data_IF_036615537989
#
_entry.id   IF_036615537989
#
_cell.length_a   1.000
_cell.length_b   1.000
_cell.length_c   1.000
_cell.angle_alpha   90.00
_cell.angle_beta   90.00
_cell.angle_gamma   90.00
#
_symmetry.space_group_name_H-M   'P 1'
#
loop_
_entity.id
_entity.type
_entity.pdbx_description
1 polymer ?
#
# COMPACT_ATOMS: atom_id res chain seq x y z
N UNK A 1 8.68 1.15 8.03
CA UNK A 1 7.94 0.31 7.55
C UNK A 1 7.08 0.12 6.69
N UNK A 2 7.37 0.29 5.26
CA UNK A 2 6.95 0.57 3.83
C UNK A 2 7.43 -0.24 2.96
N UNK A 3 8.48 -1.68 3.47
CA UNK A 3 8.97 -2.17 2.99
C UNK A 3 9.07 -4.03 3.21
N UNK A 4 7.85 -4.16 3.74
CA UNK A 4 6.95 -5.40 3.37
C UNK A 4 6.16 -5.18 3.07
N UNK A 5 5.45 -4.45 2.09
CA UNK A 5 4.41 -4.64 0.69
C UNK A 5 5.04 -4.73 -0.25
N UNK A 6 6.19 -5.08 -0.44
CA UNK A 6 6.95 -6.12 -1.42
C UNK A 6 6.04 -7.34 -2.08
N UNK A 7 5.17 -7.41 -2.83
CA UNK A 7 4.90 -8.48 -3.26
C UNK A 7 6.24 -9.28 -4.01
N UNK A 8 5.97 -10.17 -3.34
CA UNK A 8 7.75 -11.15 -3.30
C UNK A 8 7.86 -11.33 -4.94
N UNK A 9 9.10 -10.87 -4.85
CA UNK A 9 10.07 -10.87 -6.84
C UNK A 9 9.63 -12.14 -7.06
N UNK A 10 9.77 -13.73 -6.36
CA UNK A 10 9.20 -14.69 -7.27
C UNK A 10 7.95 -14.97 -7.51
N UNK A 11 6.89 -14.70 -7.19
CA UNK A 11 5.71 -14.79 -7.20
C UNK A 11 5.35 -13.99 -8.78
N UNK A 12 5.55 -12.68 -9.17
CA UNK A 12 6.21 -11.63 -9.94
C UNK A 12 6.35 -12.63 -11.40
N UNK A 13 7.61 -12.89 -11.25
CA UNK A 13 8.31 -14.06 -11.99
C UNK A 13 7.47 -15.07 -12.60
N UNK A 14 6.63 -15.90 -11.48
CA UNK A 14 5.55 -16.66 -11.93
C UNK A 14 4.60 -16.10 -12.51
N UNK A 15 3.90 -15.44 -12.34
CA UNK A 15 2.93 -14.77 -13.23
C UNK A 15 3.61 -14.36 -14.54
N UNK A 16 4.59 -13.87 -14.61
CA UNK A 16 4.91 -13.43 -15.98
C UNK A 16 5.08 -14.13 -17.01
N UNK A 17 6.11 -15.59 -16.37
CA UNK A 17 5.85 -17.03 -17.13
C UNK A 17 4.65 -17.45 -17.36
N UNK A 18 3.49 -17.41 -16.14
CA UNK A 18 2.46 -18.13 -16.55
C UNK A 18 1.68 -17.20 -17.70
N UNK A 19 1.56 -15.89 -17.55
CA UNK A 19 0.87 -14.98 -18.91
C UNK A 19 1.68 -15.63 -20.28
N UNK A 20 3.13 -15.70 -20.24
CA UNK A 20 3.94 -15.90 -21.49
C UNK A 20 3.56 -17.65 -21.82
N UNK A 21 3.79 -18.30 -21.27
CA UNK A 21 3.39 -19.75 -21.14
C UNK A 21 1.61 -20.00 -21.68
N UNK A 22 0.67 -19.26 -21.72
CA UNK A 22 -0.73 -18.93 -21.89
C UNK A 22 -0.45 -18.40 -23.63
N UNK A 23 0.12 -17.73 -23.37
CA UNK A 23 0.74 -16.59 -24.77
C UNK A 23 1.46 -18.00 -26.10
N UNK A 24 2.12 -18.37 -25.51
CA UNK A 24 2.52 -19.69 -26.82
C UNK A 24 1.96 -20.91 -26.73
N UNK A 25 1.11 -21.15 -25.71
CA UNK A 25 0.43 -22.53 -26.01
C UNK A 25 -0.84 -22.01 -26.65
N UNK A 26 -1.44 -20.71 -26.88
CA UNK A 26 -2.45 -20.37 -27.99
C UNK A 26 -1.79 -20.12 -29.27
N UNK A 27 -0.34 -19.67 -29.67
CA UNK A 27 0.14 -19.61 -30.60
C UNK A 27 0.63 -21.37 -31.21
N UNK A 28 0.56 -22.33 -30.62
CA UNK A 28 0.60 -23.29 -30.85
C UNK A 28 -0.72 -24.29 -31.06
N UNK A 29 -1.90 -24.22 -30.16
CA UNK A 29 -2.96 -24.13 -30.73
C UNK A 29 -3.54 -23.62 -31.82
N UNK A 30 -3.42 -22.43 -32.26
CA UNK A 30 -3.65 -21.74 -34.03
C UNK A 30 -3.05 -22.04 -34.91
N UNK A 31 -1.85 -22.63 -34.67
CA UNK A 31 -0.99 -23.28 -35.87
C UNK A 31 -1.06 -24.70 -35.77
N UNK A 32 -1.54 -25.41 -34.90
CA UNK A 32 -2.13 -27.19 -35.12
C UNK A 32 -0.58 -27.56 -35.45
N UNK A 33 0.19 -27.46 -34.30
CA UNK A 33 1.29 -28.16 -34.50
C UNK A 33 1.34 -29.02 -33.58
N UNK A 34 1.43 -30.69 -33.81
CA UNK A 34 1.49 -31.26 -32.37
C UNK A 34 3.38 -31.55 -31.78
N UNK A 35 3.76 -31.49 -33.09
CA UNK A 35 5.47 -31.34 -32.59
C UNK A 35 5.82 -30.26 -31.55
N UNK A 36 5.28 -29.58 -32.33
CA UNK A 36 5.88 -28.50 -30.97
C UNK A 36 4.93 -27.94 -29.76
N UNK A 37 3.79 -28.80 -29.68
CA UNK A 37 3.05 -28.82 -28.33
C UNK A 37 3.56 -30.32 -27.90
N UNK A 38 4.06 -31.24 -28.32
CA UNK A 38 5.05 -31.88 -27.59
C UNK A 38 6.12 -31.15 -27.01
N UNK A 39 6.90 -30.64 -27.99
CA UNK A 39 8.21 -30.47 -27.04
C UNK A 39 8.08 -29.36 -25.79
N UNK A 40 7.31 -28.44 -26.07
CA UNK A 40 6.53 -27.46 -25.72
C UNK A 40 6.02 -28.05 -24.17
N UNK A 41 5.66 -29.03 -24.10
CA UNK A 41 4.67 -29.70 -22.97
C UNK A 41 6.18 -30.65 -21.76
N UNK A 42 7.29 -30.87 -22.78
CA UNK A 42 8.24 -31.30 -21.85
C UNK A 42 9.11 -30.41 -21.50
N UNK A 43 9.24 -29.34 -22.21
CA UNK A 43 10.08 -28.33 -21.66
C UNK A 43 9.19 -27.81 -20.21
N UNK A 44 8.06 -27.60 -20.59
CA UNK A 44 7.05 -27.32 -19.29
C UNK A 44 6.88 -27.61 -18.04
N UNK A 45 6.70 -29.42 -18.18
CA UNK A 45 6.69 -30.60 -17.17
C UNK A 45 8.15 -29.59 -16.54
N UNK A 46 9.56 -30.44 -17.12
CA UNK A 46 10.44 -29.72 -16.10
C UNK A 46 11.11 -28.76 -15.49
N UNK A 47 10.40 -27.58 -16.49
CA UNK A 47 10.54 -25.94 -16.16
C UNK A 47 10.13 -26.19 -14.42
N UNK A 48 8.89 -26.52 -15.00
CA UNK A 48 7.97 -25.91 -13.22
C UNK A 48 8.47 -26.76 -12.61
N UNK A 49 8.57 -27.95 -12.24
CA UNK A 49 8.95 -29.12 -11.59
C UNK A 49 10.30 -28.97 -11.14
N UNK A 50 11.30 -28.16 -11.64
CA UNK A 50 12.53 -27.86 -11.38
C UNK A 50 12.23 -26.00 -10.84
N UNK A 51 11.54 -25.22 -10.99
CA UNK A 51 11.10 -24.07 -10.63
C UNK A 51 10.18 -24.28 -9.07
N UNK A 52 9.54 -25.01 -8.94
CA UNK A 52 8.53 -25.62 -7.73
C UNK A 52 9.16 -26.20 -6.93
N UNK A 53 10.70 -27.10 -6.88
CA UNK A 53 11.11 -27.97 -5.98
C UNK A 53 12.26 -27.01 -5.53
N UNK A 54 12.91 -26.44 -6.33
CA UNK A 54 14.70 -26.07 -6.30
C UNK A 54 14.47 -24.72 -6.07
N UNK A 55 14.03 -23.91 -6.63
CA UNK A 55 13.99 -22.29 -7.00
C UNK A 55 13.52 -21.93 -5.59
N UNK A 56 11.78 -22.18 -5.96
CA UNK A 56 10.93 -21.55 -4.75
C UNK A 56 11.41 -22.07 -3.10
N UNK A 57 11.27 -23.14 -3.13
CA UNK A 57 11.93 -23.56 -1.72
C UNK A 57 13.32 -22.84 -1.28
N UNK A 58 14.78 -22.63 -2.40
CA UNK A 58 15.89 -21.99 -2.06
C UNK A 58 15.41 -20.34 -2.00
N UNK A 59 14.40 -19.79 -2.89
CA UNK A 59 14.40 -18.09 -2.57
C UNK A 59 13.50 -18.02 -1.28
N UNK A 60 12.71 -18.59 -1.11
CA UNK A 60 11.51 -18.44 0.29
C UNK A 60 12.06 -18.85 1.52
N UNK A 61 12.91 -19.47 1.44
CA UNK A 61 13.76 -20.55 2.77
C UNK A 61 12.74 -21.53 3.87
N UNK A 62 11.69 -21.75 3.01
CA UNK A 62 10.53 -22.86 3.69
C UNK A 62 10.25 -24.23 2.56
N UNK A 63 10.21 -24.77 3.59
CA UNK A 63 9.84 -26.10 2.27
C UNK A 63 8.09 -25.99 2.05
N UNK A 64 8.39 -26.84 0.60
CA UNK A 64 6.76 -26.64 -0.03
C UNK A 64 5.90 -27.19 0.97
N UNK A 65 5.43 -28.36 1.18
CA UNK A 65 5.22 -28.62 2.22
C UNK A 65 4.14 -28.45 3.51
N UNK A 66 4.77 -26.64 3.66
CA UNK A 66 4.53 -25.83 4.79
C UNK A 66 2.51 -24.96 4.04
N UNK A 67 3.53 -24.73 3.10
CA UNK A 67 2.67 -22.96 2.74
C UNK A 67 1.38 -24.34 1.49
N UNK A 68 0.51 -24.29 1.52
CA UNK A 68 -1.09 -24.34 0.66
C UNK A 68 -1.02 -23.67 -0.43
N UNK A 69 -0.53 -22.27 -0.81
CA UNK A 69 -0.91 -21.88 -2.15
C UNK A 69 -0.35 -22.15 -3.13
N UNK A 70 0.83 -22.97 -3.02
CA UNK A 70 2.32 -23.23 -4.25
C UNK A 70 1.47 -24.66 -4.19
N UNK A 71 0.97 -25.41 -3.84
CA UNK A 71 0.41 -26.83 -3.80
C UNK A 71 -0.65 -26.77 -4.63
N UNK A 72 -2.12 -25.66 -4.57
CA UNK A 72 -3.12 -25.53 -4.49
C UNK A 72 -2.51 -25.58 -6.47
N UNK A 73 -1.69 -24.30 -6.29
CA UNK A 73 -1.16 -23.74 -7.67
C UNK A 73 -0.13 -25.17 -8.51
N UNK A 74 -0.08 -25.67 -7.82
CA UNK A 74 0.87 -26.92 -8.72
C UNK A 74 -0.21 -27.99 -8.67
N UNK A 75 -0.93 -28.61 -8.07
CA UNK A 75 -2.41 -29.22 -8.31
C UNK A 75 -3.09 -28.51 -9.26
N UNK A 76 -3.28 -27.58 -9.97
CA UNK A 76 -4.11 -26.95 -10.97
C UNK A 76 -3.00 -26.84 -12.33
N UNK A 77 -1.96 -27.23 -12.00
CA UNK A 77 -0.57 -27.28 -13.45
C UNK A 77 -1.03 -28.83 -13.64
N UNK A 78 -0.84 -29.42 -12.64
CA UNK A 78 -0.76 -30.92 -13.05
C UNK A 78 -1.45 -31.47 -13.86
N UNK A 79 -2.92 -31.11 -13.33
CA UNK A 79 -4.35 -31.73 -13.80
C UNK A 79 -4.50 -30.58 -15.64
N UNK A 80 -3.75 -29.35 -15.52
CA UNK A 80 -3.19 -28.64 -16.87
C UNK A 80 -2.35 -29.50 -17.93
N UNK A 81 -1.36 -30.63 -17.32
CA UNK A 81 -0.65 -31.05 -17.84
C UNK A 81 -1.19 -32.43 -18.63
N UNK A 82 -2.01 -32.75 -17.53
CA UNK A 82 -2.86 -34.00 -17.86
C UNK A 82 -3.85 -33.86 -18.87
N UNK A 83 -4.78 -32.22 -19.17
CA UNK A 83 -5.59 -32.06 -20.39
C UNK A 83 -4.65 -31.61 -21.70
N UNK A 84 -3.67 -31.42 -21.46
CA UNK A 84 -2.68 -30.94 -22.66
C UNK A 84 -1.87 -32.29 -22.88
N UNK A 85 -2.15 -33.28 -21.76
CA UNK A 85 -1.26 -34.77 -22.58
C UNK A 85 -2.67 -35.72 -23.56
N UNK A 86 -3.61 -35.27 -22.78
CA UNK A 86 -4.63 -36.07 -23.77
C UNK A 86 -5.01 -35.15 -25.11
N UNK A 87 -4.71 -34.02 -25.20
CA UNK A 87 -5.18 -33.20 -26.55
C UNK A 87 -4.28 -33.74 -27.10
N UNK A 88 -2.63 -34.06 -26.58
CA UNK A 88 -1.79 -34.36 -27.98
C UNK A 88 -1.82 -35.71 -28.29
N UNK A 89 -2.36 -36.76 -27.40
CA UNK A 89 -3.08 -38.21 -27.31
C UNK A 89 -4.34 -37.85 -28.84
N UNK A 90 -5.07 -36.79 -28.66
CA UNK A 90 -6.35 -37.13 -29.57
C UNK A 90 -6.38 -35.83 -30.33
N UNK A 91 -5.04 -35.40 -30.90
CA UNK A 91 -5.19 -34.26 -31.70
C UNK A 91 -5.36 -33.08 -31.69
N UNK A 92 -5.50 -32.49 -33.02
CA UNK A 92 -5.85 -31.24 -33.26
C UNK A 92 -7.10 -31.61 -34.32
N UNK A 93 -8.93 -30.80 -34.17
CA UNK A 93 -9.43 -31.32 -34.97
C UNK A 93 -9.11 -30.49 -36.10
N UNK A 94 -9.79 -30.29 -37.60
CA UNK A 94 -10.21 -30.11 -38.40
C UNK A 94 -10.75 -28.62 -38.95
N UNK A 95 -11.09 -28.33 -37.72
CA UNK A 95 -12.04 -26.80 -37.97
C UNK A 95 -11.89 -26.25 -36.18
N UNK A 96 -10.88 -24.96 -36.13
CA UNK A 96 -10.78 -24.79 -34.49
C UNK A 96 -10.50 -23.42 -34.47
N UNK A 97 -11.23 -22.56 -35.56
CA UNK A 97 -11.49 -21.16 -35.61
C UNK A 97 -12.92 -21.03 -35.11
N UNK A 98 -13.41 -20.32 -34.13
CA UNK A 98 -14.33 -19.77 -33.74
C UNK A 98 -14.30 -19.91 -32.42
N UNK A 99 -15.14 -18.89 -31.69
CA UNK A 99 -15.38 -18.31 -29.90
C UNK A 99 -16.19 -19.23 -29.42
N UNK A 100 -15.76 -20.17 -28.69
CA UNK A 100 -16.08 -21.81 -27.83
C UNK A 100 -17.63 -20.89 -27.48
N UNK A 101 -18.33 -19.99 -26.91
CA UNK A 101 -19.70 -19.47 -26.41
C UNK A 101 -20.24 -19.14 -27.13
N UNK A 102 -19.86 -19.08 -28.77
CA UNK A 102 -21.01 -18.44 -29.71
C UNK A 102 -21.11 -19.51 -30.03
N UNK A 103 -21.32 -20.95 -29.93
CA UNK A 103 -21.49 -22.13 -30.49
C UNK A 103 -23.31 -22.13 -30.59
N UNK A 104 -24.12 -21.91 -29.29
CA UNK A 104 -25.37 -22.13 -29.18
C UNK A 104 -25.76 -20.40 -28.56
N UNK A 105 -27.36 -20.38 -29.28
CA UNK A 105 -27.58 -18.92 -29.02
C UNK A 105 -28.45 -19.47 -27.60
N UNK A 106 -27.75 -20.00 -26.56
CA UNK A 106 -29.05 -19.56 -25.17
C UNK A 106 -28.48 -18.73 -24.54
N UNK A 107 -29.70 -18.32 -23.56
CA UNK A 107 -29.29 -17.05 -22.68
C UNK A 107 -27.96 -17.23 -21.87
N UNK A 108 -27.87 -18.56 -21.07
CA UNK A 108 -26.46 -18.87 -20.47
C UNK A 108 -25.61 -18.10 -21.44
N UNK A 109 -25.53 -18.70 -22.31
CA UNK A 109 -24.04 -17.84 -23.22
C UNK A 109 -24.41 -16.70 -23.84
N UNK A 110 -25.11 -15.97 -23.54
CA UNK A 110 -25.45 -14.65 -23.65
C UNK A 110 -24.07 -14.14 -22.44
N UNK A 111 -24.89 -14.31 -21.36
CA UNK A 111 -24.40 -14.00 -19.96
C UNK A 111 -23.19 -14.36 -19.89
N UNK A 112 -22.58 -15.51 -20.45
CA UNK A 112 -21.31 -15.89 -20.49
C UNK A 112 -20.08 -15.43 -21.22
N UNK A 113 -20.68 -14.97 -22.10
CA UNK A 113 -20.21 -13.96 -23.81
C UNK A 113 -20.08 -12.69 -22.77
N UNK A 114 -20.99 -11.77 -22.24
CA UNK A 114 -20.91 -10.63 -21.77
C UNK A 114 -20.11 -10.47 -21.01
N UNK A 115 -20.17 -11.52 -19.79
CA UNK A 115 -18.89 -11.57 -18.54
C UNK A 115 -17.61 -11.78 -19.33
N UNK A 116 -17.71 -12.52 -20.43
CA UNK A 116 -15.83 -12.65 -21.17
C UNK A 116 -15.55 -11.69 -21.78
N UNK A 117 -16.43 -10.76 -22.36
CA UNK A 117 -16.11 -9.09 -22.78
C UNK A 117 -16.01 -7.96 -21.51
N UNK A 118 -16.44 -8.12 -19.95
CA UNK A 118 -16.07 -7.51 -19.22
C UNK A 118 -14.85 -7.71 -18.88
N UNK A 119 -13.98 -8.80 -18.95
CA UNK A 119 -12.49 -9.00 -18.32
C UNK A 119 -11.47 -7.69 -19.11
N UNK A 120 -10.86 -7.36 -18.64
CA UNK A 120 -10.61 -6.25 -19.24
C UNK A 120 -9.12 -6.37 -19.92
N UNK A 121 -8.73 -6.20 -21.16
CA UNK A 121 -7.59 -6.78 -22.16
C UNK A 121 -7.95 -7.77 -22.75
N UNK A 122 -8.80 -8.88 -22.28
CA UNK A 122 -8.72 -10.40 -22.82
C UNK A 122 -9.31 -10.05 -24.23
N UNK A 123 -10.08 -9.60 -24.04
CA UNK A 123 -10.96 -9.73 -25.65
C UNK A 123 -10.15 -8.94 -26.76
N UNK A 124 -9.39 -7.90 -26.50
CA UNK A 124 -8.28 -7.43 -26.98
C UNK A 124 -7.21 -8.20 -27.39
N UNK A 125 -6.53 -8.68 -26.51
CA UNK A 125 -4.75 -9.96 -26.23
C UNK A 125 -5.47 -11.40 -27.31
N UNK A 126 -7.33 -11.41 -26.79
CA UNK A 126 -7.34 -12.67 -28.17
C UNK A 126 -7.51 -12.24 -29.20
N UNK A 127 -7.79 -10.98 -29.71
CA UNK A 127 -8.24 -10.72 -31.06
C UNK A 127 -7.57 -10.31 -31.72
N UNK A 128 -6.00 -9.55 -30.80
CA UNK A 128 -4.52 -9.62 -31.81
C UNK A 128 -3.93 -10.94 -31.66
N UNK A 129 -3.94 -11.58 -30.94
CA UNK A 129 -3.30 -12.96 -30.93
C UNK A 129 -3.85 -13.99 -31.99
N UNK A 130 -5.37 -13.91 -32.26
CA UNK A 130 -5.76 -14.71 -33.03
C UNK A 130 -5.44 -14.26 -34.64
N UNK A 131 -5.19 -13.01 -34.93
CA UNK A 131 -4.69 -12.26 -35.59
C UNK A 131 -3.30 -12.78 -36.30
N UNK A 132 -2.56 -12.87 -35.65
CA UNK A 132 -1.04 -12.57 -35.63
C UNK A 132 -0.74 -14.35 -36.17
N UNK A 133 -1.41 -15.27 -35.57
CA UNK A 133 -1.06 -16.68 -35.91
C UNK A 133 -2.39 -17.15 -36.64
N UNK A 134 -3.03 -16.94 -37.46
CA UNK A 134 -3.81 -17.19 -38.61
C UNK A 134 -3.77 -16.65 -39.24
N UNK A 135 -3.43 -17.08 -41.00
CA UNK A 135 -3.27 -17.21 -42.17
C UNK A 135 -4.36 -15.66 -42.59
N UNK A 136 -4.44 -14.75 -42.67
CA UNK A 136 -5.17 -13.36 -42.91
C UNK A 136 -4.95 -12.77 -43.76
N UNK A 137 -5.35 -12.20 -44.54
CA UNK A 137 -4.77 -10.94 -45.72
C UNK A 137 -5.78 -9.85 -45.32
N UNK A 138 -6.43 -9.59 -43.69
CA UNK A 138 -7.31 -8.33 -43.48
C UNK A 138 -5.66 -7.89 -42.90
N UNK A 139 -5.56 -6.52 -42.36
CA UNK A 139 -4.57 -5.71 -41.88
C UNK A 139 -5.39 -5.51 -40.21
N UNK A 140 -4.79 -5.76 -39.24
CA UNK A 140 -5.16 -5.53 -37.62
C UNK A 140 -6.03 -5.07 -37.58
N UNK A 141 -6.72 -3.44 -37.64
CA UNK A 141 -8.00 -2.65 -37.99
C UNK A 141 -8.80 -3.25 -38.70
N UNK A 142 -8.71 -3.96 -39.51
CA UNK A 142 -9.97 -4.61 -40.23
C UNK A 142 -10.50 -5.77 -39.63
N UNK A 143 -9.67 -6.39 -39.01
CA UNK A 143 -9.60 -7.45 -38.31
C UNK A 143 -10.63 -7.22 -36.60
N UNK A 144 -9.89 -6.39 -36.20
CA UNK A 144 -10.75 -5.62 -34.90
C UNK A 144 -12.41 -5.76 -35.19
N UNK A 145 -12.63 -4.58 -36.14
CA UNK A 145 -13.79 -4.56 -36.84
C UNK A 145 -14.42 -5.65 -37.32
N UNK A 146 -14.03 -6.55 -37.70
CA UNK A 146 -14.96 -8.04 -37.94
C UNK A 146 -14.85 -8.81 -36.81
N UNK A 147 -14.40 -8.40 -35.75
CA UNK A 147 -14.55 -9.06 -34.57
C UNK A 147 -15.31 -8.45 -33.96
N UNK A 148 -15.73 -7.36 -33.83
CA UNK A 148 -16.69 -6.38 -33.21
C UNK A 148 -18.09 -6.60 -33.44
N UNK A 149 -18.11 -6.46 -35.00
CA UNK A 149 -19.18 -6.78 -35.61
C UNK A 149 -19.91 -8.10 -35.07
N UNK A 150 -18.99 -9.00 -35.13
CA UNK A 150 -19.39 -10.43 -34.55
C UNK A 150 -19.70 -10.60 -33.66
N UNK A 151 -19.18 -9.59 -32.45
CA UNK A 151 -19.89 -9.60 -30.85
C UNK A 151 -20.82 -8.75 -31.24
N UNK A 152 -21.48 -8.37 -31.65
CA UNK A 152 -22.63 -7.52 -32.01
C UNK A 152 -23.91 -8.28 -32.77
N UNK A 153 -23.46 -8.78 -33.80
CA UNK A 153 -24.29 -9.89 -34.25
C UNK A 153 -24.47 -10.58 -33.48
N UNK A 154 -23.48 -11.66 -32.93
CA UNK A 154 -23.96 -12.85 -31.95
C UNK A 154 -24.71 -12.52 -30.85
N UNK A 155 -24.68 -10.90 -29.84
CA UNK A 155 -25.69 -10.45 -28.46
C UNK A 155 -27.01 -10.66 -29.74
N UNK A 156 -27.14 -9.97 -30.41
CA UNK A 156 -28.46 -9.98 -31.12
C UNK A 156 -29.31 -10.71 -31.81
N UNK A 157 -28.58 -11.61 -32.42
CA UNK A 157 -28.96 -12.84 -32.41
C UNK A 157 -29.36 -13.77 -31.38
N UNK A 158 -28.95 -13.99 -30.01
CA UNK A 158 -29.37 -14.47 -29.06
C UNK A 158 -30.45 -13.85 -28.08
N UNK A 159 -30.57 -12.41 -28.25
CA UNK A 159 -32.00 -11.78 -28.14
C UNK A 159 -32.72 -12.21 -28.63
N UNK A 160 -32.85 -12.24 -30.29
CA UNK A 160 -34.15 -12.77 -31.04
C UNK A 160 -34.28 -13.84 -30.81
N UNK A 161 -33.56 -14.79 -30.90
CA UNK A 161 -33.83 -16.56 -29.99
C UNK A 161 -34.73 -16.41 -28.81
N UNK A 162 -34.41 -15.41 -27.56
CA UNK A 162 -34.91 -15.46 -26.90
C UNK A 162 -36.55 -15.03 -26.66
N UNK A 163 -36.43 -14.28 -27.46
CA UNK A 163 -38.33 -13.49 -27.91
C UNK A 163 -38.54 -14.35 -29.02
N UNK A 164 -38.59 -15.09 -29.41
CA UNK A 164 -38.61 -16.23 -30.15
C UNK A 164 -38.83 -17.34 -29.35
N UNK A 165 -38.17 -17.58 -28.47
CA UNK A 165 -38.64 -18.77 -27.37
C UNK A 165 -39.72 -18.02 -26.22
N UNK A 166 -39.43 -16.93 -26.10
CA UNK A 166 -40.29 -16.52 -25.05
C UNK A 166 -41.33 -15.29 -26.14
N UNK A 167 -42.10 -15.53 -26.85
CA UNK A 167 -43.11 -14.68 -27.37
C UNK A 167 -43.92 -14.04 -26.01
N UNK A 168 -43.72 -12.60 -26.63
CA UNK A 168 -45.09 -11.61 -25.02
C UNK A 168 -45.59 -11.12 -26.39
N UNK A 169 -46.74 -11.12 -26.08
CA UNK A 169 -47.65 -10.56 -26.67
C UNK A 169 -47.73 -9.26 -26.89
N UNK A 170 -48.61 -8.57 -27.67
CA UNK A 170 -48.39 -6.96 -28.04
C UNK A 170 -49.39 -6.36 -26.99
N UNK A 171 -48.74 -5.53 -26.76
CA UNK A 171 -50.08 -4.46 -26.11
C UNK A 171 -50.25 -4.97 -24.33
N UNK A 172 -49.47 -6.00 -23.92
CA UNK A 172 -49.51 -6.20 -22.63
C UNK A 172 -48.29 -6.22 -21.38
N UNK A 173 -48.95 -5.57 -20.71
CA UNK A 173 -48.09 -4.53 -18.99
C UNK A 173 -47.47 -5.93 -18.78
N UNK A 174 -45.97 -5.57 -19.03
CA UNK A 174 -44.81 -6.61 -18.46
C UNK A 174 -45.00 -6.48 -16.97
N UNK A 175 -44.31 -8.07 -16.69
CA UNK A 175 -44.21 -8.08 -15.00
C UNK A 175 -44.42 -7.39 -13.83
N UNK A 176 -44.91 -6.91 -13.05
CA UNK A 176 -44.10 -6.01 -12.03
C UNK A 176 -43.11 -6.65 -11.45
N UNK A 177 -42.76 -7.77 -10.95
CA UNK A 177 -41.52 -8.10 -10.73
C UNK A 177 -40.45 -8.38 -11.23
N UNK A 178 -40.79 -8.37 -12.69
CA UNK A 178 -39.18 -7.57 -13.32
C UNK A 178 -39.11 -6.73 -13.50
N UNK A 179 -39.91 -5.53 -13.56
CA UNK A 179 -39.70 -4.72 -13.45
C UNK A 179 -39.16 -4.11 -12.23
N UNK A 180 -39.44 -4.32 -10.82
CA UNK A 180 -39.18 -3.83 -9.33
C UNK A 180 -37.87 -4.15 -9.34
N UNK A 181 -37.52 -6.02 -9.80
CA UNK A 181 -36.52 -6.68 -9.82
C UNK A 181 -35.22 -5.70 -10.48
N UNK A 182 -35.42 -5.97 -11.48
CA UNK A 182 -33.80 -4.55 -12.41
C UNK A 182 -33.73 -3.46 -12.25
N UNK A 183 -34.74 -2.82 -11.62
CA UNK A 183 -34.92 -1.54 -11.18
C UNK A 183 -34.18 -1.75 -9.39
N UNK A 184 -34.58 -2.48 -9.11
CA UNK A 184 -33.86 -2.83 -7.62
C UNK A 184 -32.54 -2.51 -7.38
N UNK A 185 -32.62 -3.82 -8.42
CA UNK A 185 -30.56 -4.62 -8.71
C UNK A 185 -29.67 -2.87 -8.88
N UNK A 186 -30.43 -2.06 -10.03
CA UNK A 186 -30.10 -1.51 -10.78
C UNK A 186 -29.60 0.31 -8.85
N UNK A 187 -30.67 0.22 -8.94
CA UNK A 187 -30.49 1.22 -7.73
C UNK A 187 -29.87 1.34 -6.41
N UNK A 188 -29.76 -0.38 -6.02
CA UNK A 188 -28.94 -1.18 -4.72
C UNK A 188 -27.76 -0.93 -5.44
N UNK A 189 -27.35 -1.37 -6.56
CA UNK A 189 -25.94 -1.01 -7.51
C UNK A 189 -25.14 0.36 -7.24
N UNK A 190 -26.14 1.16 -7.49
CA UNK A 190 -26.01 2.70 -7.14
C UNK A 190 -25.67 3.02 -5.83
N UNK A 191 -26.31 2.65 -4.75
CA UNK A 191 -26.50 3.17 -3.33
C UNK A 191 -25.06 2.10 -2.88
N UNK A 192 -24.76 1.29 -3.19
CA UNK A 192 -23.49 0.41 -2.99
C UNK A 192 -22.23 1.57 -3.48
N UNK A 193 -22.36 1.77 -4.62
CA UNK A 193 -21.06 2.71 -5.21
C UNK A 193 -20.74 3.86 -4.91
N UNK A 194 -21.87 4.29 -4.25
CA UNK A 194 -22.01 5.40 -3.22
C UNK A 194 -21.54 5.12 -1.89
N UNK A 195 -21.87 4.47 -1.31
CA UNK A 195 -21.65 4.46 0.07
C UNK A 195 -20.52 3.35 0.31
N UNK A 196 -20.28 2.31 -0.34
CA UNK A 196 -19.04 1.39 -0.17
C UNK A 196 -17.86 2.28 0.02
N UNK A 197 -17.42 3.04 -0.99
CA UNK A 197 -16.05 3.43 -0.68
C UNK A 197 -15.71 4.53 1.06
N UNK A 198 -17.29 5.36 1.92
CA UNK A 198 -17.17 5.47 2.73
C UNK A 198 -17.13 4.52 3.54
N UNK A 199 -17.67 3.49 3.77
CA UNK A 199 -18.12 2.30 4.50
C UNK A 199 -16.63 1.89 4.29
N UNK A 200 -15.98 1.55 3.57
CA UNK A 200 -14.40 0.89 3.32
C UNK A 200 -13.24 1.72 3.86
N UNK A 201 -13.29 3.31 4.18
CA UNK A 201 -12.93 4.03 4.69
C UNK A 201 -12.97 4.09 6.20
N UNK A 202 -14.32 3.36 6.89
CA UNK A 202 -14.24 3.61 7.86
C UNK A 202 -13.39 2.52 8.39
N UNK A 203 -13.79 1.17 7.81
CA UNK A 203 -13.68 -0.08 7.98
C UNK A 203 -11.51 -0.10 8.40
N UNK A 204 -11.40 0.35 6.79
CA UNK A 204 -9.96 0.26 6.87
C UNK A 204 -9.18 1.24 8.18
N UNK A 205 -9.72 2.32 8.49
CA UNK A 205 -8.99 3.32 9.49
C UNK A 205 -9.22 2.32 10.65
N UNK A 206 -10.53 1.83 11.38
CA UNK A 206 -10.72 0.93 12.36
C UNK A 206 -9.48 0.48 12.94
N UNK A 207 -8.36 -0.05 11.94
CA UNK A 207 -7.61 -1.27 12.48
C UNK A 207 -6.21 -0.68 13.12
N UNK A 208 -6.55 0.83 13.49
CA UNK A 208 -5.34 1.39 14.27
C UNK A 208 -6.09 1.81 15.51
N UNK A 209 -7.34 1.01 15.81
CA UNK A 209 -7.99 1.28 17.46
C UNK A 209 -8.03 0.11 18.12
N UNK A 210 -6.98 -0.27 18.76
CA UNK A 210 -6.94 -0.94 20.35
C UNK A 210 -7.77 -0.41 20.98
N UNK A 211 -9.21 -0.42 21.39
CA UNK A 211 -10.06 0.14 22.22
C UNK A 211 -10.38 -0.91 23.30
N UNK A 212 -9.27 -0.84 24.62
CA UNK A 212 -9.57 -0.83 25.95
C UNK A 212 -10.50 -0.53 26.26
N UNK A 213 -11.54 -1.01 27.14
CA UNK A 213 -12.92 -0.76 28.00
C UNK A 213 -12.96 -0.14 29.02
N UNK A 214 -13.31 1.41 29.29
CA UNK A 214 -13.08 1.83 30.54
C UNK A 214 -13.17 1.53 31.75
N UNK A 215 -12.21 0.88 32.60
CA UNK A 215 -12.69 0.48 33.89
C UNK A 215 -13.05 1.75 34.76
N UNK A 216 -12.93 2.88 34.49
CA UNK A 216 -13.33 3.70 36.03
C UNK A 216 -13.66 5.61 34.82
N UNK A 217 -14.80 6.07 35.13
CA UNK A 217 -15.06 7.53 35.20
C UNK A 217 -14.90 8.48 35.91
N UNK A 218 -13.90 9.37 35.78
CA UNK A 218 -13.75 10.33 36.20
C UNK A 218 -14.08 12.08 36.05
N UNK A 219 -14.74 12.50 36.79
CA UNK A 219 -15.56 13.97 35.99
C UNK A 219 -14.48 14.30 37.00
N UNK A 220 -13.39 16.16 36.63
CA UNK A 220 -13.31 17.06 37.20
C UNK A 220 -13.57 17.96 36.72
N UNK A 221 -13.55 19.08 37.40
CA UNK A 221 -14.61 20.65 37.58
C UNK A 221 -13.12 21.21 36.93
N UNK A 222 -13.45 22.38 36.20
CA UNK A 222 -12.28 23.60 35.65
C UNK A 222 -12.32 24.53 36.70
N UNK A 223 -10.73 25.33 36.74
CA UNK A 223 -11.38 26.70 37.60
C UNK A 223 -10.03 27.15 36.16
N UNK A 224 -10.60 28.43 35.55
CA UNK A 224 -10.10 29.00 34.29
C UNK A 224 -8.80 29.76 34.32
N UNK A 225 -7.90 29.00 33.20
CA UNK A 225 -6.77 29.05 33.28
C UNK A 225 -5.78 27.70 33.38
N UNK A 226 -6.31 26.63 33.35
CA UNK A 226 -5.67 25.79 33.75
C UNK A 226 -6.07 24.92 32.43
N UNK A 227 -7.40 24.95 31.30
CA UNK A 227 -7.76 23.98 30.63
C UNK A 227 -6.81 23.56 29.32
N UNK A 228 -5.91 24.45 28.93
CA UNK A 228 -5.37 24.20 27.93
C UNK A 228 -4.24 23.00 28.33
N UNK A 229 -3.41 23.44 29.26
CA UNK A 229 -2.45 22.09 29.69
C UNK A 229 -3.23 20.93 30.30
N UNK A 230 -4.20 20.90 30.56
CA UNK A 230 -5.12 19.40 30.87
C UNK A 230 -5.54 18.60 29.38
N UNK A 231 -6.27 19.50 28.55
CA UNK A 231 -6.41 18.89 27.22
C UNK A 231 -5.32 18.38 26.52
N UNK A 232 -3.99 19.03 26.49
CA UNK A 232 -3.12 18.72 26.16
C UNK A 232 -2.50 16.94 26.55
N UNK A 233 -2.20 17.33 28.39
CA UNK A 233 -1.42 16.08 29.09
C UNK A 233 -2.69 15.04 28.52
N UNK A 234 -4.11 14.95 28.28
CA UNK A 234 -4.75 14.02 27.90
C UNK A 234 -4.78 12.88 26.57
N UNK A 235 -4.12 14.04 25.80
CA UNK A 235 -3.58 13.47 24.56
C UNK A 235 -2.55 12.16 24.83
N UNK A 236 -1.79 12.55 25.72
CA UNK A 236 -0.70 11.23 26.11
C UNK A 236 -0.96 10.48 26.87
N UNK A 237 -0.67 9.16 26.88
CA UNK A 237 -0.29 8.16 27.99
C UNK A 237 0.65 8.05 28.57
N UNK A 238 0.66 7.60 30.16
CA UNK A 238 1.90 7.76 30.37
C UNK A 238 3.14 7.04 30.31
N UNK A 239 2.95 6.07 29.19
CA UNK A 239 3.86 5.46 28.77
C UNK A 239 4.79 6.26 27.62
N UNK A 240 4.06 7.52 27.01
CA UNK A 240 4.18 8.39 26.15
C UNK A 240 5.54 9.35 26.99
N UNK A 241 5.39 9.62 28.17
CA UNK A 241 5.57 10.79 29.08
C UNK A 241 7.45 10.47 30.01
N UNK A 242 8.11 10.52 29.28
CA UNK A 242 9.50 10.06 30.21
C UNK A 242 9.98 11.34 30.43
N UNK A 243 10.52 10.89 32.00
CA UNK A 243 11.41 11.64 32.74
C UNK A 243 12.95 11.34 32.39
N UNK A 244 13.73 12.14 31.95
CA UNK A 244 15.30 12.45 31.60
C UNK A 244 16.19 12.88 32.95
N UNK A 245 16.71 12.21 33.47
CA UNK A 245 17.57 12.50 34.84
C UNK A 245 18.55 12.98 34.06
N UNK A 246 19.01 14.28 34.15
CA UNK A 246 20.67 14.79 33.94
C UNK A 246 21.10 14.61 34.76
N UNK A 247 22.43 14.16 34.82
CA UNK A 247 23.36 14.68 35.67
C UNK A 247 24.19 15.69 35.89
N UNK A 248 24.50 16.26 37.21
CA UNK A 248 24.28 17.90 37.46
C UNK A 248 26.17 17.83 37.21
N UNK A 249 27.01 17.49 36.66
CA UNK A 249 28.28 17.36 36.06
C UNK A 249 28.53 17.01 34.65
N UNK A 250 29.12 18.02 34.22
CA UNK A 250 29.36 17.77 32.25
C UNK A 250 30.13 16.75 32.45
N UNK A 251 29.79 15.32 31.50
CA UNK A 251 30.51 14.53 31.07
C UNK A 251 31.77 14.61 30.81
N UNK A 252 32.17 15.89 29.76
CA UNK A 252 33.71 16.25 29.09
C UNK A 252 33.65 17.54 29.90
N UNK A 253 35.75 17.17 29.94
CA UNK A 253 36.11 18.64 30.74
C UNK A 253 36.12 19.72 29.03
N UNK A 254 36.32 20.90 29.94
CA UNK A 254 35.55 22.25 29.35
C UNK A 254 37.36 22.44 28.46
N UNK A 255 37.53 22.00 27.25
CA UNK A 255 38.82 22.54 26.35
C UNK A 255 39.15 23.51 26.03
N UNK A 256 38.29 25.13 26.18
CA UNK A 256 38.94 26.24 25.76
C UNK A 256 40.23 26.48 26.08
N UNK A 257 40.75 26.98 24.87
CA UNK A 257 42.40 27.49 24.85
C UNK A 257 42.46 29.16 25.79
N UNK A 258 43.59 29.24 26.18
CA UNK A 258 43.75 29.96 27.23
C UNK A 258 43.38 31.96 26.29
N UNK A 259 43.85 31.64 25.12
CA UNK A 259 43.97 32.97 24.56
C UNK A 259 42.41 32.80 23.96
N UNK A 260 41.41 31.92 24.06
CA UNK A 260 39.67 31.84 23.73
C UNK A 260 38.92 32.42 24.88
N UNK A 261 40.04 32.16 25.91
CA UNK A 261 39.10 32.06 27.51
C UNK A 261 38.85 33.54 27.64
N UNK A 262 40.34 34.68 27.58
CA UNK A 262 40.68 35.91 27.45
C UNK A 262 39.80 36.64 26.21
N UNK A 263 39.72 35.82 25.48
CA UNK A 263 38.80 36.87 24.31
C UNK A 263 37.22 36.32 24.52
N UNK A 264 36.78 35.79 25.60
CA UNK A 264 35.37 35.62 25.90
C UNK A 264 35.34 36.45 27.21
N UNK A 265 36.16 36.88 28.14
CA UNK A 265 36.51 37.24 29.00
C UNK A 265 36.02 38.89 28.66
N UNK A 266 36.96 39.04 27.48
CA UNK A 266 37.01 40.71 27.30
C UNK A 266 35.54 40.83 26.72
N UNK A 267 34.91 40.13 25.50
CA UNK A 267 33.62 40.16 25.03
C UNK A 267 32.59 40.08 26.12
N UNK A 268 32.66 39.46 26.83
CA UNK A 268 31.58 39.48 28.05
C UNK A 268 31.30 40.63 28.72
N UNK A 269 32.67 41.32 28.90
CA UNK A 269 32.75 42.48 30.07
C UNK A 269 32.58 43.84 29.34
N UNK A 270 32.49 43.42 27.81
CA UNK A 270 32.16 44.89 26.74
C UNK A 270 30.71 45.02 26.31
N UNK A 271 29.94 43.35 26.67
CA UNK A 271 28.55 43.69 25.83
C UNK A 271 27.49 43.75 27.04
N UNK A 272 26.86 44.13 26.63
CA UNK A 272 25.49 44.21 27.72
C UNK A 272 24.54 43.50 27.46
N UNK A 273 24.18 42.21 26.95
CA UNK A 273 23.50 41.25 27.02
C UNK A 273 24.31 40.19 26.80
N UNK A 274 23.99 38.96 27.50
CA UNK A 274 24.75 37.10 27.48
C UNK A 274 23.48 36.58 26.78
N UNK A 275 23.63 35.47 25.84
CA UNK A 275 22.75 34.93 25.17
C UNK A 275 23.07 33.57 26.09
N UNK A 276 22.05 32.98 26.15
CA UNK A 276 23.11 31.16 26.64
C UNK A 276 21.31 30.17 25.58
N UNK A 277 22.91 29.34 25.16
CA UNK A 277 21.87 28.66 24.23
C UNK A 277 21.66 27.09 24.75
N UNK A 278 20.51 26.63 24.59
CA UNK A 278 20.46 25.02 25.06
C UNK A 278 20.05 24.59 24.19
N UNK A 279 20.98 23.51 23.92
CA UNK A 279 20.41 22.32 22.37
C UNK A 279 20.35 21.42 23.31
N UNK A 280 19.15 20.71 22.20
CA UNK A 280 18.67 18.73 22.63
C UNK A 280 18.36 18.19 21.77
N UNK A 281 19.20 16.91 22.22
CA UNK A 281 18.92 15.92 20.58
C UNK A 281 18.20 14.23 21.51
N UNK A 282 17.16 14.04 20.68
CA UNK A 282 16.56 12.80 20.88
C UNK A 282 16.66 12.09 19.98
N UNK A 283 16.89 10.65 20.19
CA UNK A 283 17.42 9.52 19.62
C UNK A 283 16.25 8.11 19.95
N UNK A 284 16.00 8.02 19.10
CA UNK A 284 14.71 6.80 18.72
C UNK A 284 15.03 5.52 17.96
N UNK A 285 15.15 4.54 18.43
CA UNK A 285 14.72 3.18 18.10
C UNK A 285 13.98 3.18 15.72
N UNK A 286 15.34 3.54 15.04
CA UNK A 286 14.88 3.78 14.31
C UNK A 286 14.14 2.71 13.01
N UNK A 287 14.23 1.57 13.92
CA UNK A 287 13.42 0.32 13.28
C UNK A 287 11.80 0.71 13.90
N UNK A 288 10.98 1.56 14.83
CA UNK A 288 10.27 1.91 14.98
C UNK A 288 9.46 3.20 15.03
N UNK A 289 10.24 4.12 14.32
CA UNK A 289 9.87 5.41 14.26
C UNK A 289 10.32 5.74 12.85
N UNK A 290 9.81 6.38 12.21
CA UNK A 290 10.36 7.22 10.74
C UNK A 290 10.92 8.29 11.13
N UNK A 291 11.30 8.94 11.83
CA UNK A 291 11.85 9.86 12.23
C UNK A 291 12.63 9.51 13.53
N UNK A 292 14.10 8.77 13.41
CA UNK A 292 14.57 8.97 14.38
C UNK A 292 15.49 9.54 15.38
N UNK A 293 15.73 10.78 14.78
CA UNK A 293 16.15 11.71 15.25
C UNK A 293 15.57 13.20 15.62
N UNK A 294 15.28 14.18 16.51
CA UNK A 294 14.70 15.10 16.99
C UNK A 294 15.86 15.83 17.49
N UNK A 295 15.83 16.98 16.82
CA UNK A 295 16.86 18.31 17.62
C UNK A 295 16.45 19.67 18.09
N UNK A 296 16.72 20.11 18.91
CA UNK A 296 16.09 21.69 19.23
C UNK A 296 17.09 22.40 19.87
N UNK A 297 16.53 23.61 19.74
CA UNK A 297 17.87 24.87 20.27
C UNK A 297 17.17 25.81 20.67
N UNK A 298 17.77 26.15 22.28
CA UNK A 298 16.48 26.95 23.41
C UNK A 298 17.07 28.12 23.09
N UNK A 299 17.18 29.29 22.96
CA UNK A 299 17.97 30.58 23.05
C UNK A 299 17.59 31.77 24.40
N UNK A 300 18.07 31.79 25.46
CA UNK A 300 17.83 32.32 26.49
C UNK A 300 18.44 33.95 26.55
N UNK A 301 18.27 35.34 26.37
CA UNK A 301 19.31 36.66 26.69
C UNK A 301 18.59 36.81 28.14
N UNK A 302 20.00 37.51 28.47
CA UNK A 302 19.52 37.82 29.86
C UNK A 302 20.06 39.54 29.50
N UNK A 303 19.84 40.30 30.36
CA UNK A 303 20.43 41.49 30.20
C UNK A 303 21.06 42.47 31.63
N UNK A 304 20.96 41.09 32.48
CA UNK A 304 21.34 41.46 33.92
C UNK A 304 22.91 41.64 33.84
N UNK A 305 23.48 42.96 34.16
CA UNK A 305 24.62 42.97 34.86
C UNK A 305 25.31 41.91 35.61
N UNK A 306 24.45 42.10 36.91
CA UNK A 306 24.93 41.25 38.01
C UNK A 306 25.37 39.47 37.06
N UNK A 307 24.42 39.30 36.63
CA UNK A 307 24.57 37.92 36.06
C UNK A 307 25.94 37.55 35.41
N UNK A 308 26.20 38.88 34.80
CA UNK A 308 27.26 38.76 33.71
C UNK A 308 28.73 39.05 34.49
N UNK A 309 28.83 40.14 35.71
CA UNK A 309 30.17 39.80 36.41
C UNK A 309 30.47 39.21 37.31
N UNK A 310 29.24 37.49 37.37
CA UNK A 310 29.13 36.95 38.24
C UNK A 310 30.01 35.66 37.21
N UNK A 311 29.78 35.39 36.40
CA UNK A 311 30.01 34.53 35.46
C UNK A 311 31.29 35.37 34.79
N UNK A 312 31.74 36.30 34.35
CA UNK A 312 33.16 36.77 34.53
C UNK A 312 34.10 36.49 35.79
N UNK A 313 33.86 36.89 37.09
CA UNK A 313 34.36 36.28 37.76
C UNK A 313 34.95 34.88 38.03
N UNK A 314 33.55 33.95 37.88
CA UNK A 314 33.64 32.94 38.00
C UNK A 314 34.63 32.29 36.53
N UNK A 315 34.83 33.07 35.55
CA UNK A 315 35.64 32.44 34.50
C UNK A 315 37.09 33.23 35.24
N UNK A 316 37.61 34.10 35.96
CA UNK A 316 38.90 34.54 36.07
C UNK A 316 39.22 33.78 37.23
N UNK A 317 38.35 32.43 37.85
CA UNK A 317 38.74 32.17 39.15
C UNK A 317 38.60 32.43 40.28
N UNK A 318 37.72 33.65 40.36
CA UNK A 318 37.88 34.33 41.54
C UNK A 318 36.75 34.38 42.49
N UNK A 319 35.78 34.06 42.00
CA UNK A 319 34.61 33.17 42.44
C UNK A 319 34.93 31.45 42.93
N UNK A 320 34.40 31.15 43.47
CA UNK A 320 33.83 29.35 43.80
C UNK A 320 32.55 29.37 44.04
N UNK A 321 31.73 30.29 44.37
CA UNK A 321 30.02 30.32 44.26
C UNK A 321 29.15 30.02 42.88
N UNK A 322 28.13 28.79 43.10
CA UNK A 322 27.38 29.04 41.85
C UNK A 322 27.04 30.55 41.15
N UNK A 323 26.33 30.33 40.26
CA UNK A 323 25.47 31.42 39.32
C UNK A 323 24.08 31.14 38.91
N UNK A 324 23.41 31.76 39.65
CA UNK A 324 21.92 31.03 39.59
C UNK A 324 21.30 31.73 38.80
N UNK A 325 21.16 31.01 37.08
CA UNK A 325 20.32 31.89 36.27
C UNK A 325 19.31 30.81 35.97
N UNK A 326 18.16 31.68 35.94
CA UNK A 326 16.41 31.25 35.99
C UNK A 326 16.07 30.67 34.61
N UNK A 327 15.61 29.80 34.19
CA UNK A 327 15.57 29.57 33.05
C UNK A 327 14.21 28.87 33.13
N UNK A 328 13.16 29.57 32.46
CA UNK A 328 12.01 29.13 32.06
C UNK A 328 11.35 27.46 32.37
N UNK A 329 10.74 26.58 32.95
CA UNK A 329 10.46 25.07 32.83
C UNK A 329 9.98 25.16 31.34
N UNK A 330 11.41 24.09 30.80
CA UNK A 330 10.79 23.98 29.51
C UNK A 330 10.40 22.15 29.75
N UNK A 331 9.06 21.77 29.39
CA UNK A 331 8.87 20.91 28.62
C UNK A 331 8.65 20.82 27.14
N UNK A 332 9.61 19.71 26.98
CA UNK A 332 10.40 19.21 25.86
C UNK A 332 9.19 18.35 24.98
N UNK A 333 8.77 18.63 24.33
CA UNK A 333 7.89 17.91 22.97
C UNK A 333 8.82 17.61 21.65
N UNK A 334 8.97 16.17 21.65
CA UNK A 334 9.22 15.46 20.84
C UNK A 334 8.70 15.15 20.07
N UNK A 335 8.05 15.94 18.67
CA UNK A 335 7.23 15.45 17.71
C UNK A 335 7.84 14.54 16.88
N UNK A 336 6.88 13.70 16.11
CA UNK A 336 7.31 12.93 14.96
C UNK A 336 7.62 13.11 13.33
N UNK A 337 7.51 14.57 13.92
CA UNK A 337 7.58 15.59 12.40
C UNK A 337 8.61 16.89 13.01
N UNK A 338 9.71 16.37 12.66
CA UNK A 338 10.61 17.75 12.81
C UNK A 338 10.05 19.07 12.52
N UNK A 339 9.13 19.21 11.62
CA UNK A 339 8.67 21.01 11.73
C UNK A 339 7.80 21.04 12.62
N UNK A 340 7.19 20.39 13.88
CA UNK A 340 6.74 20.99 15.04
C UNK A 340 7.52 21.20 15.85
N UNK A 341 8.82 21.12 16.16
CA UNK A 341 10.03 21.74 17.17
C UNK A 341 10.39 23.43 17.36
N UNK A 342 8.75 24.28 16.54
CA UNK A 342 9.08 25.66 17.22
C UNK A 342 8.12 26.15 17.83
N UNK A 343 8.47 26.08 19.34
CA UNK A 343 7.69 26.93 20.05
C UNK A 343 6.94 28.54 19.74
N UNK A 344 6.28 28.76 19.80
CA UNK A 344 5.84 30.10 19.19
C UNK A 344 5.66 30.74 20.38
N UNK A 345 6.43 31.90 20.89
CA UNK A 345 6.30 32.46 21.65
C UNK A 345 5.08 33.85 21.56
N UNK A 346 4.26 33.40 21.13
CA UNK A 346 2.54 34.62 21.46
C UNK A 346 1.62 33.94 22.23
N UNK A 347 1.71 34.49 23.77
CA UNK A 347 0.57 35.21 23.94
C UNK A 347 1.19 35.04 25.59
N UNK A 348 1.78 36.09 26.22
CA UNK A 348 1.87 36.62 27.61
C UNK A 348 0.38 37.44 27.63
#
# INVERSE_FOLDING_TARGET
SLSEDQVPEAFLVMLLLQFGTMIVDRAIYLRKTMFGKCVFQVVLVFGIHFWMFFILPGVTERRFNTNQVPQLWYFVKCLYFGLSAYQIKCGYPNRVLGNFLTKSYNFINLFLFQGFRMVPFLTEMRAVMDWIWTDTTLSLSSWICVEDIYANIFIMKCWRESEKKYPEPPGQKKKKIVKYGMGGVIIFALICIVWFPLLFMSLVKSVAGVTNQPLDVSIKISISGYESAMQFIVNYMPEDIVTAKIKSNASLLWSISPASREAMIEELSNSTRIYFDIHWSLLRNASIVKSAETSGKHTVCYEDAETRDQIVQMLRGERSEPVYVSFCRCTLLGPLDPQLSQWNPSNQ
#
